data_IF_768810231299
#
_entry.id   IF_768810231299
#
_cell.length_a   1.000
_cell.length_b   1.000
_cell.length_c   1.000
_cell.angle_alpha   90.00
_cell.angle_beta   90.00
_cell.angle_gamma   90.00
#
_symmetry.space_group_name_H-M   'P 1'
#
loop_
_entity.id
_entity.type
_entity.pdbx_description
1 polymer ?
#
# COMPACT_ATOMS: atom_id res chain seq x y z
N UNK A 1 -22.19 -71.53 -20.59
CA UNK A 1 -20.94 -70.71 -19.82
C UNK A 1 -21.42 -68.91 -18.95
N UNK A 2 -21.18 -69.05 -18.07
CA UNK A 2 -21.62 -67.48 -17.19
C UNK A 2 -21.00 -66.42 -17.71
N UNK A 3 -21.57 -65.57 -17.97
CA UNK A 3 -20.84 -63.90 -17.98
C UNK A 3 -21.25 -63.67 -16.77
N UNK A 4 -19.83 -63.26 -16.04
CA UNK A 4 -19.98 -62.66 -15.01
C UNK A 4 -20.19 -61.33 -15.68
N UNK A 5 -20.49 -60.03 -14.43
CA UNK A 5 -20.78 -58.74 -14.63
C UNK A 5 -19.66 -58.23 -13.43
N UNK A 6 -19.12 -57.82 -14.63
CA UNK A 6 -18.56 -56.76 -14.21
C UNK A 6 -19.18 -54.91 -13.62
N UNK A 7 -19.32 -55.09 -12.15
CA UNK A 7 -19.96 -54.03 -12.11
C UNK A 7 -18.70 -52.29 -11.75
N UNK A 8 -18.72 -52.04 -13.10
CA UNK A 8 -18.21 -51.23 -13.25
C UNK A 8 -18.22 -49.46 -12.13
N UNK A 9 -18.41 -49.62 -11.08
CA UNK A 9 -17.79 -48.32 -10.28
C UNK A 9 -17.68 -47.45 -11.26
N UNK A 10 -18.80 -46.32 -11.62
CA UNK A 10 -18.82 -45.13 -12.14
C UNK A 10 -17.22 -44.04 -11.19
N UNK A 11 -16.53 -44.30 -11.21
CA UNK A 11 -16.01 -43.04 -10.76
C UNK A 11 -15.82 -42.31 -11.08
N UNK A 12 -16.73 -41.08 -11.26
CA UNK A 12 -16.80 -39.79 -11.39
C UNK A 12 -15.62 -39.20 -11.04
N UNK A 13 -14.72 -39.32 -11.98
CA UNK A 13 -13.89 -38.45 -12.13
C UNK A 13 -14.16 -36.96 -11.80
N UNK A 14 -14.09 -36.69 -10.32
CA UNK A 14 -14.18 -35.19 -10.16
C UNK A 14 -12.89 -34.42 -10.98
N UNK A 15 -13.33 -33.66 -12.02
CA UNK A 15 -12.57 -32.41 -12.67
C UNK A 15 -12.21 -31.90 -11.66
N UNK A 16 -10.96 -32.21 -10.89
CA UNK A 16 -10.43 -31.13 -9.82
C UNK A 16 -10.21 -30.06 -10.58
N UNK A 17 -11.31 -28.44 -10.60
CA UNK A 17 -11.42 -27.11 -11.50
C UNK A 17 -10.12 -26.70 -11.03
N UNK A 18 -9.08 -26.87 -12.07
CA UNK A 18 -7.94 -25.88 -12.24
C UNK A 18 -8.78 -24.89 -11.52
N UNK A 19 -7.63 -24.13 -10.91
CA UNK A 19 -8.08 -22.47 -9.97
C UNK A 19 -7.94 -21.80 -11.69
N UNK A 20 -9.14 -21.23 -12.47
CA UNK A 20 -8.84 -20.57 -13.36
C UNK A 20 -8.11 -19.81 -13.25
N UNK A 21 -6.83 -19.33 -13.50
CA UNK A 21 -6.26 -17.75 -13.53
C UNK A 21 -6.92 -16.78 -13.39
N UNK A 22 -7.07 -16.38 -12.16
CA UNK A 22 -7.86 -14.69 -11.51
C UNK A 22 -7.48 -13.70 -12.83
N UNK A 23 -8.96 -13.22 -13.75
CA UNK A 23 -8.62 -12.40 -14.63
C UNK A 23 -7.92 -11.02 -14.00
N UNK A 24 -6.61 -11.05 -14.40
CA UNK A 24 -5.29 -9.82 -14.42
C UNK A 24 -5.88 -8.50 -14.50
N UNK A 25 -7.31 -8.19 -13.17
CA UNK A 25 -7.87 -7.17 -13.10
C UNK A 25 -6.64 -5.65 -12.80
N UNK A 26 -7.28 -4.98 -13.04
CA UNK A 26 -6.00 -3.39 -12.82
C UNK A 26 -6.72 -2.97 -11.63
N UNK A 27 -5.69 -2.87 -10.69
CA UNK A 27 -6.29 -2.18 -9.69
C UNK A 27 -5.92 -0.76 -9.64
N UNK A 28 -7.35 -0.11 -9.19
CA UNK A 28 -6.96 1.15 -9.14
C UNK A 28 -6.75 1.57 -7.32
N UNK A 29 -5.29 2.33 -7.28
CA UNK A 29 -5.05 2.67 -5.75
C UNK A 29 -5.26 4.01 -5.45
N UNK A 30 -6.24 4.66 -4.75
CA UNK A 30 -6.51 5.61 -4.39
C UNK A 30 -6.11 6.11 -2.87
N UNK A 31 -4.91 6.74 -2.33
CA UNK A 31 -3.77 6.91 -1.02
C UNK A 31 -3.96 8.83 -0.77
N UNK A 32 -4.25 8.67 0.22
CA UNK A 32 -3.51 9.70 1.56
C UNK A 32 -2.88 9.21 2.24
N UNK A 33 -1.85 10.19 1.72
CA UNK A 33 -0.53 10.78 2.61
C UNK A 33 -0.76 11.91 3.61
N UNK A 34 -0.85 11.28 5.00
CA UNK A 34 -1.04 12.96 5.89
C UNK A 34 0.01 12.57 7.38
N UNK A 35 0.72 13.80 7.11
CA UNK A 35 1.72 14.02 7.98
C UNK A 35 1.03 14.45 9.53
N UNK A 36 1.00 13.49 10.11
CA UNK A 36 0.27 14.15 11.59
C UNK A 36 0.85 14.20 12.79
N UNK A 37 2.61 14.11 12.69
CA UNK A 37 3.34 14.92 13.38
C UNK A 37 3.37 16.65 12.92
N UNK A 38 2.05 17.32 13.66
CA UNK A 38 1.91 18.66 12.99
C UNK A 38 3.11 19.07 14.05
N UNK A 39 4.19 19.99 13.96
CA UNK A 39 4.51 21.12 14.60
C UNK A 39 4.35 20.94 16.20
N UNK A 40 5.17 19.50 16.21
CA UNK A 40 5.70 19.40 18.18
C UNK A 40 6.53 20.75 18.78
N UNK A 41 7.55 21.32 17.41
CA UNK A 41 8.84 21.96 17.76
C UNK A 41 8.57 23.47 16.84
N UNK A 42 7.62 23.94 15.92
CA UNK A 42 7.39 25.27 15.58
C UNK A 42 7.33 25.20 14.04
N UNK A 43 7.94 24.46 13.40
CA UNK A 43 8.56 24.52 11.94
C UNK A 43 6.91 24.19 11.12
N UNK A 44 6.70 25.25 10.41
CA UNK A 44 5.13 25.47 9.36
C UNK A 44 5.43 24.43 7.81
N UNK A 45 7.06 24.19 7.66
CA UNK A 45 7.50 23.23 6.51
C UNK A 45 7.12 21.82 6.61
N UNK A 46 6.82 21.79 7.82
CA UNK A 46 6.10 19.71 8.08
C UNK A 46 4.50 19.70 7.90
N UNK A 47 4.11 20.81 7.38
CA UNK A 47 2.77 20.61 6.87
C UNK A 47 2.05 19.65 5.49
N UNK A 48 3.24 18.99 5.05
CA UNK A 48 2.82 18.33 3.96
C UNK A 48 4.49 17.31 3.99
N UNK A 49 4.50 16.38 3.42
CA UNK A 49 5.16 15.59 2.97
C UNK A 49 6.12 16.09 2.39
N UNK A 50 7.43 15.99 2.39
CA UNK A 50 8.59 16.89 1.39
C UNK A 50 8.95 15.83 0.36
N UNK A 51 8.38 14.22 0.72
CA UNK A 51 8.57 13.16 -0.67
C UNK A 51 7.56 12.29 -0.15
N UNK A 52 7.14 11.43 -1.07
CA UNK A 52 6.24 10.74 -0.83
C UNK A 52 6.75 9.21 -2.00
N UNK A 53 7.06 8.17 -1.81
CA UNK A 53 7.47 7.18 -2.55
C UNK A 53 6.33 6.15 -2.08
N UNK A 54 5.50 5.58 -3.30
CA UNK A 54 4.62 4.59 -3.37
C UNK A 54 5.55 3.20 -3.60
N UNK A 55 5.32 2.45 -2.92
CA UNK A 55 5.88 0.91 -3.43
C UNK A 55 5.07 -0.02 -3.51
N UNK A 56 5.06 -1.05 -4.76
CA UNK A 56 3.76 -2.07 -5.11
C UNK A 56 4.73 -3.39 -5.36
N UNK A 57 3.80 -4.04 -5.49
CA UNK A 57 4.21 -5.52 -5.83
C UNK A 57 3.52 -5.93 -7.03
N UNK A 58 3.46 -5.95 -8.53
CA UNK A 58 5.32 -5.16 -8.64
C UNK A 58 4.60 -4.05 -8.70
N UNK A 59 6.58 -3.67 -8.95
CA UNK A 59 6.66 -2.33 -8.59
C UNK A 59 6.00 -1.29 -10.12
N UNK A 60 5.28 0.10 -9.55
CA UNK A 60 4.69 1.08 -10.28
C UNK A 60 5.70 2.24 -10.26
N UNK A 61 5.48 3.21 -11.22
CA UNK A 61 6.06 4.53 -11.43
C UNK A 61 5.21 5.14 -10.19
N UNK A 62 6.13 6.69 -9.48
CA UNK A 62 5.73 7.21 -8.65
C UNK A 62 4.59 7.70 -8.84
N UNK A 63 3.63 8.11 -8.10
CA UNK A 63 2.19 8.78 -8.72
C UNK A 63 2.05 9.74 -8.40
N UNK A 64 0.94 10.88 -9.08
CA UNK A 64 1.30 11.96 -9.47
C UNK A 64 0.40 12.26 -8.07
N UNK A 65 0.75 13.67 -7.00
CA UNK A 65 0.75 13.96 -6.02
C UNK A 65 -0.35 15.24 -6.34
N UNK A 66 -1.33 15.20 -5.29
CA UNK A 66 -1.90 16.37 -5.64
C UNK A 66 -2.11 16.93 -4.11
N UNK A 67 -1.62 18.33 -3.42
CA UNK A 67 -1.67 18.61 -2.64
C UNK A 67 -3.33 18.81 -2.07
N UNK A 68 -3.55 18.90 -0.59
CA UNK A 68 -5.01 18.89 0.04
C UNK A 68 -5.19 19.59 1.26
N UNK A 69 -4.99 21.25 1.47
CA UNK A 69 -5.20 21.87 2.14
C UNK A 69 -5.85 21.68 3.21
N UNK A 70 -6.71 21.44 3.15
CA UNK A 70 -7.60 21.43 4.15
C UNK A 70 -6.98 20.43 5.40
N UNK A 71 -6.30 19.43 4.96
CA UNK A 71 -5.86 18.49 5.69
C UNK A 71 -4.20 17.78 6.01
N UNK A 72 -3.69 19.39 5.46
CA UNK A 72 -2.28 19.47 5.80
C UNK A 72 -1.55 17.53 4.73
N UNK A 73 -2.27 17.33 3.47
CA UNK A 73 -2.03 15.78 3.15
C UNK A 73 -2.14 15.63 1.28
N UNK A 74 -0.86 14.95 1.07
CA UNK A 74 -1.37 14.29 0.00
C UNK A 74 -2.32 13.19 -0.67
N UNK A 75 -2.49 13.66 -1.82
CA UNK A 75 -3.51 12.53 -2.41
C UNK A 75 -3.12 11.81 -3.40
N UNK A 76 -3.44 11.08 -4.03
CA UNK A 76 -3.19 10.36 -5.34
C UNK A 76 -3.69 9.20 -5.30
N UNK A 77 -3.88 9.23 -7.30
CA UNK A 77 -4.84 8.06 -8.01
C UNK A 77 -3.64 7.46 -8.58
N UNK A 78 -3.63 6.23 -8.41
CA UNK A 78 -2.81 5.27 -8.82
C UNK A 78 -3.06 3.82 -9.40
N UNK A 79 -3.05 3.58 -10.97
CA UNK A 79 -3.34 2.54 -11.73
C UNK A 79 -2.17 1.42 -11.39
N UNK A 80 -2.46 0.58 -10.46
CA UNK A 80 -1.46 -0.78 -10.31
C UNK A 80 -1.55 -1.90 -11.58
N UNK A 81 -0.12 -2.51 -11.84
CA UNK A 81 -0.74 -3.60 -13.15
C UNK A 81 -1.07 -4.53 -12.62
N UNK A 82 -1.73 -5.18 -13.55
CA UNK A 82 -1.89 -6.68 -13.29
C UNK A 82 -1.33 -7.72 -12.43
N UNK A 83 -2.47 -7.85 -11.44
CA UNK A 83 -1.44 -9.14 -10.82
C UNK A 83 -0.57 -8.65 -8.99
N UNK A 84 -1.09 -6.93 -8.90
CA UNK A 84 -0.72 -6.15 -7.92
C UNK A 84 -0.94 -7.13 -6.35
N UNK A 85 -0.02 -7.78 -5.64
CA UNK A 85 -0.26 -8.31 -4.59
C UNK A 85 0.25 -7.08 -3.40
N UNK A 86 0.45 -6.32 -3.33
CA UNK A 86 0.88 -5.24 -2.01
C UNK A 86 0.96 -3.99 -2.29
N UNK A 87 0.99 -3.19 -1.60
CA UNK A 87 0.98 -1.32 -1.98
C UNK A 87 1.37 -0.83 -0.53
N UNK A 88 2.26 -0.02 -0.83
CA UNK A 88 2.76 0.71 0.63
C UNK A 88 3.18 2.10 0.71
N UNK A 89 3.86 2.90 1.47
CA UNK A 89 4.16 3.86 1.35
C UNK A 89 5.32 4.20 2.01
N UNK A 90 6.35 5.11 1.38
CA UNK A 90 7.68 5.53 2.44
C UNK A 90 6.85 7.12 2.02
N UNK A 91 7.47 8.10 3.22
CA UNK A 91 7.59 9.54 3.35
C UNK A 91 8.24 10.38 4.19
N UNK A 92 8.80 11.27 3.95
CA UNK A 92 9.64 12.44 4.88
C UNK A 92 8.42 13.35 4.91
N UNK A 93 8.14 13.45 6.40
CA UNK A 93 7.05 14.09 6.83
C UNK A 93 8.02 15.65 7.42
N UNK A 94 9.16 15.82 7.50
CA UNK A 94 10.20 17.11 7.93
C UNK A 94 11.28 17.21 6.94
N UNK A 95 11.73 18.17 7.01
CA UNK A 95 13.05 18.50 6.22
C UNK A 95 13.75 19.61 6.76
N UNK A 96 15.26 19.67 7.08
CA UNK A 96 16.14 20.93 7.12
C UNK A 96 16.68 20.76 8.93
N UNK A 97 16.31 19.77 9.52
CA UNK A 97 16.95 19.61 10.52
C UNK A 97 18.28 19.26 10.58
N UNK A 98 19.10 20.56 11.04
CA UNK A 98 20.52 20.28 11.42
C UNK A 98 21.03 20.04 12.62
N UNK A 99 22.05 19.18 13.31
CA UNK A 99 22.95 18.92 12.24
C UNK A 99 22.62 17.67 11.80
N UNK A 100 21.90 16.93 12.45
CA UNK A 100 21.90 15.28 12.04
C UNK A 100 20.93 14.93 11.08
N UNK A 101 20.04 15.61 10.55
CA UNK A 101 18.78 15.70 8.95
C UNK A 101 17.75 15.07 9.50
N UNK A 102 16.87 14.42 8.34
CA UNK A 102 15.95 14.02 8.10
C UNK A 102 16.29 12.68 7.61
N UNK A 103 15.40 11.59 7.74
CA UNK A 103 15.23 10.61 6.81
C UNK A 103 13.97 9.45 7.65
N UNK A 104 13.81 8.67 5.92
CA UNK A 104 12.51 7.73 6.38
C UNK A 104 12.98 6.58 7.14
N UNK A 105 12.35 6.31 8.22
CA UNK A 105 12.73 5.70 9.53
C UNK A 105 11.68 4.22 8.46
N UNK A 106 10.49 4.17 9.40
CA UNK A 106 9.76 3.06 8.67
C UNK A 106 8.27 3.07 7.93
N UNK A 107 8.27 2.45 6.85
CA UNK A 107 6.89 2.40 5.86
C UNK A 107 5.83 1.47 6.24
N UNK A 108 4.66 1.62 5.52
CA UNK A 108 4.14 0.71 5.61
C UNK A 108 3.15 0.71 4.68
N UNK A 109 2.31 -0.50 5.08
CA UNK A 109 1.87 -1.38 3.07
C UNK A 109 0.80 -2.08 4.14
N UNK A 110 0.31 -2.75 2.73
CA UNK A 110 -0.86 -3.80 3.12
C UNK A 110 -0.82 -4.69 1.52
N UNK A 111 -1.50 -6.05 2.41
CA UNK A 111 -1.73 -6.83 0.74
C UNK A 111 -2.74 -6.83 0.47
N UNK A 112 -2.89 -6.66 -1.24
CA UNK A 112 -4.28 -6.65 -2.41
C UNK A 112 -4.47 -8.09 -2.32
N UNK A 113 -5.62 -8.58 -1.74
CA UNK A 113 -6.59 -9.39 -2.05
C UNK A 113 -7.30 -9.72 -3.25
N UNK A 114 -6.97 -11.19 -3.74
CA UNK A 114 -7.42 -11.47 -5.12
C UNK A 114 -9.02 -11.17 -5.52
N UNK A 115 -8.78 -10.20 -6.98
CA UNK A 115 -10.38 -9.72 -7.04
C UNK A 115 -10.38 -8.69 -6.77
N UNK A 116 -9.54 -8.11 -6.21
CA UNK A 116 -9.73 -6.58 -5.67
C UNK A 116 -9.33 -5.76 -7.24
N UNK A 117 -10.45 -4.55 -7.33
CA UNK A 117 -10.28 -3.34 -8.30
C UNK A 117 -10.03 -2.20 -7.80
N UNK A 118 -10.44 -1.51 -6.89
CA UNK A 118 -10.15 -0.39 -6.30
C UNK A 118 -9.73 -0.51 -4.95
N UNK A 119 -8.84 -0.03 -4.59
CA UNK A 119 -8.13 0.25 -3.22
C UNK A 119 -8.51 1.66 -2.55
N UNK A 120 -8.52 1.93 -1.67
CA UNK A 120 -9.00 3.48 -0.92
C UNK A 120 -8.12 3.03 0.68
N UNK A 121 -6.47 3.92 0.33
CA UNK A 121 -5.62 3.89 1.71
C UNK A 121 -5.38 5.13 2.41
N UNK A 122 -5.25 5.55 3.50
CA UNK A 122 -4.47 6.36 4.14
C UNK A 122 -3.56 5.81 5.21
N UNK A 123 -3.01 6.61 4.82
CA UNK A 123 -1.40 7.05 5.82
C UNK A 123 -1.06 7.57 6.53
N UNK A 124 -0.90 7.60 7.98
CA UNK A 124 -0.74 8.43 8.68
C UNK A 124 1.16 8.35 9.26
N UNK A 125 1.60 9.46 8.64
CA UNK A 125 3.40 9.65 8.94
C UNK A 125 3.55 10.46 10.12
N UNK A 126 4.78 10.16 11.00
CA UNK A 126 5.10 11.19 11.95
C UNK A 126 6.33 11.21 11.93
N UNK A 127 7.03 12.32 11.78
CA UNK A 127 8.67 12.51 12.28
C UNK A 127 8.76 12.80 13.85
N UNK A 128 9.46 11.78 14.36
CA UNK A 128 10.16 12.62 15.73
C UNK A 128 11.57 12.29 15.71
N UNK A 129 12.15 12.96 16.85
CA UNK A 129 13.76 12.99 17.06
C UNK A 129 14.22 11.50 17.65
N UNK A 130 15.05 10.98 17.16
CA UNK A 130 16.05 10.50 17.91
C UNK A 130 17.11 10.86 18.83
N UNK A 131 16.90 10.68 20.01
CA UNK A 131 17.98 11.56 20.74
C UNK A 131 18.74 10.68 21.18
N UNK A 132 20.45 10.96 21.01
CA UNK A 132 20.76 11.53 20.10
C UNK A 132 20.84 11.86 18.87
N UNK A 133 20.75 12.07 17.44
CA UNK A 133 20.66 11.52 16.24
C UNK A 133 18.95 12.40 15.50
N UNK A 134 19.35 11.70 14.30
CA UNK A 134 18.21 12.21 13.25
C UNK A 134 17.07 12.29 13.41
N UNK A 135 16.09 13.28 13.03
CA UNK A 135 14.60 12.71 12.71
C UNK A 135 14.29 11.86 11.69
N UNK A 136 13.44 10.75 12.55
CA UNK A 136 12.58 9.65 11.77
C UNK A 136 11.35 10.03 11.32
N UNK A 137 11.13 9.75 9.99
CA UNK A 137 9.80 9.76 9.94
C UNK A 137 8.82 8.11 9.70
N UNK A 138 8.10 7.62 10.50
CA UNK A 138 7.35 6.68 10.20
C UNK A 138 6.26 7.01 9.60
N UNK A 139 5.95 5.58 8.90
CA UNK A 139 4.34 6.01 8.23
C UNK A 139 3.72 4.62 8.78
N UNK A 140 2.15 4.71 8.88
CA UNK A 140 1.62 3.92 9.36
C UNK A 140 0.04 3.60 8.43
N UNK A 141 -0.33 2.87 8.09
CA UNK A 141 -1.49 2.52 7.17
C UNK A 141 -2.64 2.49 8.00
N UNK A 142 -3.61 3.89 8.02
CA UNK A 142 -4.18 4.38 9.14
C UNK A 142 -5.74 3.66 8.86
N UNK A 143 -6.17 3.25 7.62
CA UNK A 143 -7.47 3.16 6.88
C UNK A 143 -6.99 2.38 5.62
N UNK A 144 -7.41 1.11 4.97
CA UNK A 144 -7.74 0.68 4.19
C UNK A 144 -8.86 -0.19 3.78
N UNK A 145 -9.51 -0.01 2.54
CA UNK A 145 -10.44 -1.09 1.98
C UNK A 145 -10.43 -1.51 0.30
N UNK A 146 -10.80 -2.40 0.37
CA UNK A 146 -10.83 -2.95 -0.77
C UNK A 146 -12.36 -3.32 -1.57
N UNK A 147 -12.80 -3.19 -2.71
CA UNK A 147 -13.86 -3.59 -3.45
C UNK A 147 -13.56 -4.28 -5.19
#
# INVERSE_FOLDING_TARGET
MTLGSVLVTTGALALVGLAQPAAASTVTLQGTVDCTSSNNYGDTRDWYPSAVNLYTSPATPAPGLVAVPATKAFSFTQTLPAGATSAGVTALCSSGHYPYGDFSGSSSGFTIPAGTTNVVATWGCSAQPVNPGPWLTTCTVTSVSFS
#
